data_IF_066200088776
#
_entry.id   IF_066200088776
#
_cell.length_a   1.000
_cell.length_b   1.000
_cell.length_c   1.000
_cell.angle_alpha   90.00
_cell.angle_beta   90.00
_cell.angle_gamma   90.00
#
_symmetry.space_group_name_H-M   'P 1'
#
loop_
_entity.id
_entity.type
_entity.pdbx_description
1 polymer ?
2 non-polymer ?
3 non-polymer ?
4 non-polymer ?
5 water ?
#
# COMPACT_ATOMS: atom_id res chain seq x y z
N UNK A 1 16.93 2.43 5.01
CA UNK A 1 16.91 3.87 4.60
C UNK A 1 15.92 4.72 5.37
N UNK A 2 15.14 5.55 4.65
CA UNK A 2 14.33 6.56 5.34
C UNK A 2 13.16 5.91 6.09
N UNK A 3 12.78 6.54 7.21
CA UNK A 3 11.58 6.17 7.97
C UNK A 3 10.87 7.45 8.36
N UNK A 4 9.60 7.34 8.73
CA UNK A 4 8.86 8.49 9.26
C UNK A 4 9.38 8.73 10.67
N UNK A 5 9.68 9.99 10.99
CA UNK A 5 10.22 10.38 12.30
C UNK A 5 9.15 10.96 13.23
N UNK A 6 7.93 10.46 13.08
CA UNK A 6 6.77 10.98 13.77
C UNK A 6 5.75 9.84 13.87
N UNK A 7 4.83 9.95 14.82
CA UNK A 7 3.91 8.84 15.10
C UNK A 7 2.55 8.96 14.41
N UNK A 8 2.10 10.20 14.22
CA UNK A 8 0.82 10.44 13.58
C UNK A 8 1.09 10.63 12.08
N UNK A 9 0.58 9.71 11.27
CA UNK A 9 0.77 9.73 9.81
C UNK A 9 -0.59 9.90 9.15
N UNK A 10 -0.63 10.75 8.12
CA UNK A 10 -1.87 10.98 7.40
C UNK A 10 -1.80 10.36 6.02
N UNK A 11 -2.97 9.95 5.53
CA UNK A 11 -3.09 9.56 4.14
C UNK A 11 -4.30 10.21 3.51
N UNK A 12 -4.25 10.29 2.19
CA UNK A 12 -5.34 10.87 1.43
C UNK A 12 -5.55 10.05 0.16
N UNK A 13 -6.80 9.77 -0.15
CA UNK A 13 -7.11 9.05 -1.38
C UNK A 13 -7.36 10.10 -2.45
N UNK A 14 -6.42 10.20 -3.38
CA UNK A 14 -6.44 11.19 -4.46
C UNK A 14 -7.65 11.03 -5.38
N UNK A 15 -7.95 9.78 -5.75
CA UNK A 15 -9.01 9.45 -6.69
C UNK A 15 -9.34 7.97 -6.53
N UNK A 16 -10.49 7.57 -7.05
CA UNK A 16 -11.04 6.25 -6.78
C UNK A 16 -11.17 5.39 -8.04
N UNK A 17 -10.67 4.17 -7.99
CA UNK A 17 -10.85 3.25 -9.10
C UNK A 17 -12.35 3.06 -9.37
N UNK A 18 -12.73 3.04 -10.66
CA UNK A 18 -14.11 2.71 -10.99
C UNK A 18 -14.41 1.22 -10.86
N UNK A 19 -13.40 0.40 -10.54
CA UNK A 19 -13.59 -1.04 -10.45
C UNK A 19 -14.36 -1.46 -9.20
N UNK A 20 -14.45 -0.55 -8.24
CA UNK A 20 -14.96 -0.87 -6.91
C UNK A 20 -15.94 0.17 -6.41
N UNK A 21 -16.77 -0.23 -5.44
CA UNK A 21 -17.61 0.70 -4.71
C UNK A 21 -16.69 1.62 -3.91
N UNK A 22 -17.03 2.90 -3.82
CA UNK A 22 -16.22 3.86 -3.04
C UNK A 22 -15.95 3.42 -1.60
N UNK A 23 -17.01 3.01 -0.90
CA UNK A 23 -16.86 2.61 0.52
C UNK A 23 -15.89 1.43 0.65
N UNK A 24 -15.84 0.59 -0.39
CA UNK A 24 -14.97 -0.60 -0.37
C UNK A 24 -13.50 -0.24 -0.58
N UNK A 25 -13.25 0.78 -1.42
CA UNK A 25 -11.91 1.34 -1.57
C UNK A 25 -11.46 1.90 -0.20
N UNK A 26 -12.30 2.73 0.40
CA UNK A 26 -11.98 3.32 1.70
C UNK A 26 -11.66 2.22 2.70
N UNK A 27 -12.47 1.17 2.71
CA UNK A 27 -12.30 0.12 3.73
C UNK A 27 -11.02 -0.69 3.55
N UNK A 28 -10.73 -1.06 2.30
CA UNK A 28 -9.52 -1.83 1.96
C UNK A 28 -8.27 -1.06 2.36
N UNK A 29 -8.21 0.23 2.00
CA UNK A 29 -7.06 1.08 2.35
C UNK A 29 -6.95 1.22 3.89
N UNK A 30 -8.07 1.48 4.54
CA UNK A 30 -8.09 1.60 6.01
C UNK A 30 -7.54 0.34 6.68
N UNK A 31 -8.09 -0.82 6.28
CA UNK A 31 -7.67 -2.11 6.82
C UNK A 31 -6.18 -2.41 6.55
N UNK A 32 -5.68 -2.03 5.37
CA UNK A 32 -4.25 -2.20 5.05
C UNK A 32 -3.34 -1.34 5.96
N UNK A 33 -3.71 -0.08 6.20
CA UNK A 33 -2.98 0.74 7.19
C UNK A 33 -3.00 0.09 8.60
N UNK A 34 -4.16 -0.47 8.97
CA UNK A 34 -4.36 -1.13 10.28
C UNK A 34 -3.41 -2.31 10.48
N UNK A 35 -3.13 -3.06 9.41
CA UNK A 35 -2.15 -4.16 9.47
C UNK A 35 -0.80 -3.68 10.08
N UNK A 36 -0.35 -2.50 9.66
CA UNK A 36 0.94 -1.99 10.09
C UNK A 36 0.90 -1.28 11.43
N UNK A 37 -0.18 -0.56 11.70
CA UNK A 37 -0.33 0.07 13.01
C UNK A 37 -0.51 -0.99 14.13
N UNK A 38 -0.96 -2.20 13.77
CA UNK A 38 -1.09 -3.32 14.71
C UNK A 38 0.23 -3.69 15.33
N UNK A 39 1.31 -3.42 14.61
CA UNK A 39 2.63 -3.96 14.98
C UNK A 39 3.70 -2.88 15.12
N UNK A 40 3.26 -1.62 15.12
CA UNK A 40 4.16 -0.48 15.30
C UNK A 40 3.50 0.58 16.19
N UNK A 41 4.24 1.65 16.55
CA UNK A 41 3.62 2.73 17.32
C UNK A 41 2.81 3.68 16.45
N UNK A 42 2.75 3.43 15.14
CA UNK A 42 2.19 4.41 14.22
C UNK A 42 0.66 4.53 14.33
N UNK A 43 0.16 5.73 14.09
CA UNK A 43 -1.28 5.95 13.94
C UNK A 43 -1.57 6.59 12.58
N UNK A 44 -2.55 6.05 11.86
CA UNK A 44 -2.92 6.55 10.53
C UNK A 44 -4.30 7.19 10.53
N UNK A 45 -4.42 8.34 9.88
CA UNK A 45 -5.68 9.07 9.72
C UNK A 45 -5.87 9.54 8.28
N UNK A 46 -7.07 9.30 7.76
CA UNK A 46 -7.46 9.73 6.43
C UNK A 46 -7.86 11.20 6.49
N UNK A 47 -7.28 12.00 5.61
CA UNK A 47 -7.66 13.41 5.50
C UNK A 47 -8.31 13.56 4.13
N UNK A 48 -9.19 14.54 3.99
CA UNK A 48 -9.93 14.69 2.73
C UNK A 48 -9.41 15.83 1.90
N UNK A 49 -8.45 16.55 2.44
CA UNK A 49 -8.03 17.80 1.85
C UNK A 49 -6.64 18.14 2.35
N UNK A 50 -5.85 18.80 1.51
CA UNK A 50 -4.51 19.20 1.90
C UNK A 50 -3.48 18.12 1.66
N UNK A 51 -2.25 18.43 2.05
CA UNK A 51 -1.10 17.56 1.84
C UNK A 51 -1.09 16.43 2.88
N UNK A 52 -1.22 15.19 2.42
CA UNK A 52 -1.04 14.04 3.30
C UNK A 52 0.40 13.57 3.24
N UNK A 53 0.80 12.76 4.21
CA UNK A 53 2.07 12.08 4.12
C UNK A 53 2.00 11.07 2.98
N UNK A 54 0.92 10.30 2.90
CA UNK A 54 0.83 9.23 1.91
C UNK A 54 -0.36 9.52 0.98
N UNK A 55 -0.06 9.89 -0.25
CA UNK A 55 -1.14 10.05 -1.24
C UNK A 55 -1.37 8.73 -1.98
N UNK A 56 -2.63 8.29 -1.99
CA UNK A 56 -3.03 7.04 -2.65
C UNK A 56 -3.63 7.45 -3.99
N UNK A 57 -3.05 6.93 -5.08
CA UNK A 57 -3.43 7.33 -6.44
C UNK A 57 -3.75 6.11 -7.29
N UNK A 58 -4.83 6.19 -8.07
CA UNK A 58 -5.04 5.24 -9.16
C UNK A 58 -4.72 5.91 -10.49
N UNK A 59 -3.89 5.24 -11.29
CA UNK A 59 -3.44 5.80 -12.58
C UNK A 59 -3.01 4.71 -13.54
N UNK A 60 -3.01 5.01 -14.84
CA UNK A 60 -2.57 4.02 -15.84
C UNK A 60 -1.46 4.60 -16.71
N UNK A 61 -0.66 3.71 -17.31
CA UNK A 61 0.41 4.12 -18.22
C UNK A 61 1.38 5.12 -17.62
N UNK A 62 1.75 6.12 -18.41
CA UNK A 62 2.58 7.21 -17.93
C UNK A 62 1.71 8.08 -17.05
N UNK A 63 2.16 8.34 -15.83
CA UNK A 63 1.33 9.12 -14.92
C UNK A 63 2.14 10.12 -14.09
N UNK A 64 3.21 10.67 -14.67
CA UNK A 64 3.86 11.82 -14.05
C UNK A 64 5.02 11.49 -13.13
N UNK A 65 5.51 10.26 -13.18
CA UNK A 65 6.76 9.92 -12.49
C UNK A 65 7.59 8.98 -13.38
N UNK A 66 8.67 8.43 -12.85
CA UNK A 66 9.53 7.56 -13.66
C UNK A 66 9.15 6.08 -13.66
N UNK A 67 7.93 5.81 -13.22
CA UNK A 67 7.47 4.46 -13.03
C UNK A 67 6.22 4.17 -13.87
N UNK A 68 6.31 4.41 -15.18
CA UNK A 68 5.17 4.16 -16.08
C UNK A 68 4.61 2.77 -15.86
N UNK A 69 3.27 2.68 -15.81
CA UNK A 69 2.61 1.37 -15.73
C UNK A 69 2.51 0.67 -17.09
N UNK A 70 2.21 -0.61 -17.06
CA UNK A 70 2.46 -1.52 -18.20
C UNK A 70 1.19 -2.22 -18.73
N UNK A 71 0.02 -1.63 -18.49
CA UNK A 71 -1.24 -2.29 -18.87
C UNK A 71 -1.62 -3.39 -17.91
N UNK A 72 -2.68 -4.12 -18.22
CA UNK A 72 -3.15 -5.20 -17.35
C UNK A 72 -2.06 -6.28 -17.14
N UNK A 73 -1.93 -6.75 -15.90
CA UNK A 73 -0.88 -7.72 -15.57
C UNK A 73 0.45 -7.04 -15.31
N UNK A 74 1.49 -7.85 -15.12
CA UNK A 74 2.80 -7.33 -14.75
C UNK A 74 2.73 -6.54 -13.46
N UNK A 75 3.22 -5.31 -13.51
CA UNK A 75 3.29 -4.42 -12.34
C UNK A 75 1.88 -4.00 -11.94
N UNK A 76 1.54 -4.22 -10.67
CA UNK A 76 0.20 -3.91 -10.16
C UNK A 76 0.14 -2.56 -9.45
N UNK A 77 1.26 -2.20 -8.82
CA UNK A 77 1.35 -0.95 -8.07
C UNK A 77 2.80 -0.64 -7.74
N UNK A 78 3.10 0.60 -7.37
CA UNK A 78 4.44 0.91 -6.83
C UNK A 78 4.29 2.05 -5.83
N UNK A 79 5.23 2.19 -4.89
CA UNK A 79 5.16 3.23 -3.87
C UNK A 79 6.54 3.79 -3.57
N UNK A 80 6.57 5.00 -3.03
CA UNK A 80 7.82 5.67 -2.69
C UNK A 80 8.07 5.55 -1.20
N UNK A 81 9.33 5.35 -0.83
CA UNK A 81 9.76 5.37 0.58
C UNK A 81 9.50 6.69 1.27
N UNK A 82 9.55 6.70 2.63
CA UNK A 82 9.26 7.91 3.41
C UNK A 82 10.08 9.13 2.96
N UNK A 83 9.45 10.29 3.01
CA UNK A 83 10.12 11.53 2.64
C UNK A 83 9.10 12.58 2.27
N UNK A 84 9.57 13.79 2.03
CA UNK A 84 8.69 14.88 1.61
C UNK A 84 8.18 14.71 0.17
N UNK A 85 7.18 15.50 -0.20
CA UNK A 85 6.69 15.50 -1.57
C UNK A 85 6.02 14.18 -1.90
N UNK A 86 6.47 13.56 -2.98
CA UNK A 86 5.96 12.24 -3.40
C UNK A 86 6.39 11.09 -2.48
N UNK A 87 7.36 11.35 -1.60
CA UNK A 87 7.75 10.37 -0.57
C UNK A 87 6.50 9.79 0.09
N UNK A 88 6.47 8.47 0.23
CA UNK A 88 5.35 7.77 0.84
C UNK A 88 4.17 7.45 -0.08
N UNK A 89 4.09 8.09 -1.24
CA UNK A 89 2.88 7.93 -2.06
C UNK A 89 2.81 6.55 -2.67
N UNK A 90 1.59 6.04 -2.83
CA UNK A 90 1.38 4.69 -3.28
C UNK A 90 0.50 4.78 -4.52
N UNK A 91 0.99 4.25 -5.63
CA UNK A 91 0.27 4.32 -6.91
C UNK A 91 -0.21 2.95 -7.36
N UNK A 92 -1.47 2.87 -7.78
CA UNK A 92 -2.11 1.61 -8.18
C UNK A 92 -2.48 1.69 -9.67
N UNK A 93 -2.09 0.67 -10.41
CA UNK A 93 -2.29 0.62 -11.86
C UNK A 93 -3.79 0.45 -12.14
N UNK A 94 -4.41 1.49 -12.70
CA UNK A 94 -5.82 1.40 -13.06
C UNK A 94 -6.10 0.34 -14.14
N UNK A 95 -5.08 -0.06 -14.90
CA UNK A 95 -5.28 -1.15 -15.88
C UNK A 95 -5.53 -2.51 -15.22
N UNK A 96 -5.28 -2.63 -13.91
CA UNK A 96 -5.71 -3.84 -13.20
C UNK A 96 -7.20 -3.75 -12.87
N UNK A 97 -7.80 -4.87 -12.50
CA UNK A 97 -9.18 -4.85 -11.99
C UNK A 97 -9.19 -5.11 -10.50
N UNK A 98 -9.40 -4.03 -9.75
CA UNK A 98 -9.30 -4.03 -8.30
C UNK A 98 -10.57 -4.60 -7.68
N UNK A 99 -10.41 -5.47 -6.66
CA UNK A 99 -11.59 -6.04 -5.96
C UNK A 99 -11.39 -6.20 -4.45
N UNK A 100 -12.51 -6.47 -3.78
CA UNK A 100 -12.58 -6.90 -2.38
C UNK A 100 -12.38 -8.41 -2.18
N UNK A 101 -12.16 -9.16 -3.25
CA UNK A 101 -12.18 -10.61 -3.14
C UNK A 101 -11.02 -11.27 -3.91
N UNK A 102 -11.19 -12.55 -4.27
CA UNK A 102 -10.16 -13.32 -4.99
C UNK A 102 -10.14 -13.09 -6.50
N UNK A 103 -11.19 -12.47 -7.02
CA UNK A 103 -11.24 -12.05 -8.41
C UNK A 103 -10.34 -10.87 -8.65
N UNK A 104 -9.91 -10.72 -9.90
CA UNK A 104 -9.03 -9.62 -10.31
C UNK A 104 -7.80 -9.52 -9.43
N UNK A 105 -7.45 -8.29 -9.04
CA UNK A 105 -6.37 -8.07 -8.07
C UNK A 105 -6.92 -7.49 -6.78
N UNK A 106 -6.65 -8.16 -5.65
CA UNK A 106 -7.20 -7.71 -4.38
C UNK A 106 -6.54 -6.41 -3.90
N UNK A 107 -7.34 -5.35 -3.76
CA UNK A 107 -6.80 -4.03 -3.36
C UNK A 107 -6.16 -4.05 -1.97
N UNK A 108 -6.87 -4.60 -1.00
CA UNK A 108 -6.34 -4.71 0.37
C UNK A 108 -4.92 -5.33 0.42
N UNK A 109 -4.77 -6.51 -0.17
CA UNK A 109 -3.49 -7.26 -0.10
C UNK A 109 -2.37 -6.49 -0.77
N UNK A 110 -2.68 -5.94 -1.95
CA UNK A 110 -1.74 -5.07 -2.65
C UNK A 110 -1.37 -3.82 -1.83
N UNK A 111 -2.38 -3.19 -1.21
CA UNK A 111 -2.13 -1.99 -0.43
C UNK A 111 -1.32 -2.30 0.83
N UNK A 112 -1.50 -3.48 1.40
CA UNK A 112 -0.66 -3.87 2.56
C UNK A 112 0.82 -3.80 2.13
N UNK A 113 1.12 -4.41 0.99
CA UNK A 113 2.48 -4.46 0.43
C UNK A 113 3.00 -3.05 0.10
N UNK A 114 2.19 -2.27 -0.60
CA UNK A 114 2.55 -0.90 -1.02
C UNK A 114 2.83 0.00 0.19
N UNK A 115 1.97 -0.09 1.19
CA UNK A 115 2.16 0.67 2.44
C UNK A 115 3.43 0.23 3.16
N UNK A 116 3.75 -1.06 3.12
CA UNK A 116 5.07 -1.50 3.61
C UNK A 116 6.20 -0.64 3.02
N UNK A 117 6.20 -0.46 1.70
CA UNK A 117 7.16 0.43 1.02
C UNK A 117 7.00 1.88 1.48
N UNK A 118 5.76 2.38 1.58
CA UNK A 118 5.52 3.77 2.04
C UNK A 118 6.12 4.00 3.45
N UNK A 119 6.26 2.92 4.21
CA UNK A 119 6.82 3.01 5.55
C UNK A 119 8.34 2.78 5.59
N UNK A 120 8.94 2.40 4.47
CA UNK A 120 10.39 2.16 4.43
C UNK A 120 10.86 0.74 4.19
N UNK A 121 9.94 -0.22 4.09
CA UNK A 121 10.33 -1.62 3.86
C UNK A 121 10.72 -1.89 2.40
N UNK A 122 11.66 -2.81 2.21
CA UNK A 122 12.02 -3.30 0.88
C UNK A 122 11.38 -4.66 0.70
N UNK A 123 11.79 -5.38 -0.34
CA UNK A 123 11.23 -6.69 -0.61
C UNK A 123 11.88 -7.75 0.25
N UNK A 124 11.15 -8.85 0.43
CA UNK A 124 11.62 -10.03 1.13
C UNK A 124 11.79 -11.15 0.12
N UNK A 125 12.71 -12.07 0.40
CA UNK A 125 12.91 -13.23 -0.46
C UNK A 125 12.06 -14.43 -0.03
N UNK A 126 11.40 -14.31 1.13
CA UNK A 126 10.49 -15.33 1.69
C UNK A 126 9.11 -15.24 1.04
N UNK A 127 8.72 -16.27 0.26
CA UNK A 127 7.38 -16.28 -0.37
C UNK A 127 6.22 -16.16 0.61
N UNK A 128 6.47 -16.37 1.90
CA UNK A 128 5.43 -16.24 2.91
C UNK A 128 5.14 -14.80 3.28
N UNK A 129 6.12 -13.92 3.04
CA UNK A 129 6.03 -12.53 3.41
C UNK A 129 5.14 -11.73 2.47
N UNK A 130 4.46 -10.74 3.02
CA UNK A 130 3.61 -9.89 2.20
C UNK A 130 4.48 -9.05 1.27
N UNK A 131 5.71 -8.77 1.71
CA UNK A 131 6.72 -8.00 0.96
C UNK A 131 7.51 -8.81 -0.07
N UNK A 132 7.18 -10.09 -0.22
CA UNK A 132 7.69 -10.88 -1.35
C UNK A 132 7.16 -10.26 -2.66
N UNK A 133 8.04 -10.09 -3.67
CA UNK A 133 7.69 -9.31 -4.87
C UNK A 133 6.71 -9.96 -5.87
N UNK A 134 6.05 -11.05 -5.50
CA UNK A 134 5.08 -11.70 -6.37
C UNK A 134 3.70 -11.71 -5.68
N UNK A 135 2.70 -11.16 -6.36
CA UNK A 135 1.33 -11.18 -5.84
C UNK A 135 0.77 -12.61 -5.87
N UNK A 136 0.32 -13.10 -4.72
CA UNK A 136 -0.43 -14.35 -4.64
C UNK A 136 -1.60 -14.12 -3.70
N UNK A 137 -2.81 -14.30 -4.20
CA UNK A 137 -3.99 -14.09 -3.38
C UNK A 137 -4.03 -15.05 -2.20
N UNK A 138 -4.28 -14.51 -1.01
CA UNK A 138 -4.64 -15.33 0.14
C UNK A 138 -5.92 -14.75 0.74
N UNK A 139 -6.72 -15.60 1.37
CA UNK A 139 -7.94 -15.16 2.04
C UNK A 139 -7.71 -13.95 2.93
N UNK A 140 -8.35 -12.84 2.56
CA UNK A 140 -8.10 -11.57 3.24
C UNK A 140 -8.73 -11.48 4.63
N UNK A 141 -9.78 -12.26 4.87
CA UNK A 141 -10.49 -12.26 6.15
C UNK A 141 -9.66 -12.82 7.29
N UNK A 142 -8.69 -13.66 6.96
CA UNK A 142 -7.79 -14.24 7.95
C UNK A 142 -6.32 -13.92 7.68
N UNK A 143 -6.06 -12.90 6.86
CA UNK A 143 -4.68 -12.56 6.47
C UNK A 143 -3.78 -12.26 7.69
N UNK A 144 -2.52 -12.67 7.63
CA UNK A 144 -1.52 -12.28 8.65
C UNK A 144 -0.12 -11.98 8.10
N UNK A 145 0.54 -10.98 8.69
CA UNK A 145 1.93 -10.67 8.36
C UNK A 145 2.78 -11.88 8.69
N UNK A 146 3.77 -12.17 7.85
CA UNK A 146 4.69 -13.27 8.14
C UNK A 146 5.62 -12.77 9.23
N UNK A 147 6.36 -13.69 9.88
CA UNK A 147 7.33 -13.32 10.92
C UNK A 147 8.38 -12.37 10.33
N UNK A 148 8.74 -12.64 9.07
CA UNK A 148 9.70 -11.82 8.32
C UNK A 148 9.22 -10.37 8.16
N UNK A 149 7.94 -10.20 7.82
CA UNK A 149 7.33 -8.86 7.70
C UNK A 149 7.41 -8.15 9.04
N UNK A 150 6.99 -8.85 10.09
CA UNK A 150 7.04 -8.29 11.44
C UNK A 150 8.45 -7.91 11.91
N UNK A 151 9.43 -8.77 11.67
CA UNK A 151 10.80 -8.38 12.06
C UNK A 151 11.34 -7.20 11.22
N UNK A 152 10.98 -7.15 9.94
CA UNK A 152 11.35 -6.03 9.09
C UNK A 152 10.78 -4.71 9.56
N UNK A 153 9.47 -4.66 9.83
CA UNK A 153 8.86 -3.40 10.23
C UNK A 153 9.33 -3.03 11.62
N UNK A 154 9.53 -4.03 12.47
CA UNK A 154 9.93 -3.73 13.84
C UNK A 154 11.41 -3.37 13.92
N UNK A 155 12.17 -3.70 12.88
CA UNK A 155 13.53 -3.16 12.71
C UNK A 155 13.53 -1.65 12.36
N UNK A 156 12.41 -1.15 11.83
CA UNK A 156 12.31 0.27 11.46
C UNK A 156 11.57 1.15 12.49
N UNK A 157 10.59 0.56 13.17
CA UNK A 157 9.74 1.28 14.11
C UNK A 157 9.57 0.48 15.40
N UNK A 158 9.28 1.19 16.49
CA UNK A 158 8.91 0.53 17.75
C UNK A 158 10.08 -0.20 18.38
X LIG B 1 6.87 -4.06 -3.87
X LIG C 1 3.64 6.18 -10.02
X LIG D 1 3.84 12.19 0.18
X LIG E 1 -9.29 -0.81 -13.38
X LIG F 1 -0.07 -3.53 -14.80
X LIG G 1 9.95 -5.25 -8.14
X LIG G 1 5.46 -2.80 -6.21
X LIG G 1 6.74 -4.61 -5.83
X LIG G 1 4.11 -5.98 -8.23
X LIG G 1 10.29 -3.82 -7.75
X LIG G 1 5.61 -5.64 -8.16
X LIG G 1 3.41 -4.86 -8.79
X LIG G 1 6.11 -3.89 -6.61
X LIG G 1 3.86 -7.13 -9.06
X LIG G 1 12.88 -7.10 -6.80
X LIG G 1 9.48 -2.98 -8.57
X LIG G 1 12.16 -6.00 -7.59
X LIG G 1 12.03 -2.20 -7.45
X LIG G 1 12.65 -4.58 -7.27
X LIG G 1 13.97 -4.48 -7.76
X LIG G 1 11.77 -3.52 -7.95
X LIG G 1 1.60 -6.90 -3.08
X LIG G 1 7.88 -6.27 -8.79
X LIG G 1 10.75 -6.14 -7.36
X LIG G 1 6.58 -6.73 -8.14
X LIG G 1 12.91 -6.82 -5.40
X LIG G 1 6.03 -4.23 -8.08
X LIG G 1 8.58 -5.47 -7.84
X LIG G 1 2.25 -5.45 -4.85
X LIG G 1 5.47 -2.56 -4.84
X LIG G 1 3.46 -6.28 -6.79
X LIG G 1 3.43 -7.58 -6.24
X LIG G 1 2.86 -5.22 -6.08
X LIG G 1 2.83 -7.80 -4.99
X LIG G 1 2.23 -6.73 -4.30
X LIG G 1 1.19 -8.17 -2.57
#
# INVERSE_FOLDING_TARGET
GPVWRKHYITYRINNYTPDMNREDVDYAIRKAFQVWSNVTPLKFSKINTGMADILVVFARGAHGDDHAFDGKGGILAHAFGPGSGIGGDAHFDEDEFWTTHSGGTNLFLTAVHEIGHSLGLGHSSDPKAVMFPTYKYVDINTFRLSADDIRGIQSLYG
ZN ZN
ZN ZN
CA CA
CA CA
CA CA
D3X C1 N1 O1 S1 C2 N2 O2 C3 O3 C4 O4 C5 O5 C6 O6 C7 O7 C8 O8 C9 O9 C10 O10 C11 O11 C12 C13 C14 C15 C16 C17
#
